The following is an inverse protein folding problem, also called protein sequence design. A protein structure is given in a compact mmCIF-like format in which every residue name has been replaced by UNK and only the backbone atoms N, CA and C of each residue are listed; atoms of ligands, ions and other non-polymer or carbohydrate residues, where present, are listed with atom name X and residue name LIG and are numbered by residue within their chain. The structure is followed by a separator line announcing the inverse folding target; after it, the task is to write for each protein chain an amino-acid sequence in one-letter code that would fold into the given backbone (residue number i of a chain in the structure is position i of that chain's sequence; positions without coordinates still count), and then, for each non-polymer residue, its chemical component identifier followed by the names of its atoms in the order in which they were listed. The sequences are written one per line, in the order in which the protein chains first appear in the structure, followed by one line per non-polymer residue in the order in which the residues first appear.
data_IF_721831295979
#
_entry.id   IF_721831295979
#
_cell.length_a   1.000
_cell.length_b   1.000
_cell.length_c   1.000
_cell.angle_alpha   90.00
_cell.angle_beta   90.00
_cell.angle_gamma   90.00
#
_symmetry.space_group_name_H-M   'P 1'
#
loop_
_entity.id
_entity.type
_entity.pdbx_description
1 polymer ?
#
# COMPACT_ATOMS: atom_id res chain seq x y z
N UNK A 1 -52.02 -56.76 -29.32
CA UNK A 1 -52.05 -57.23 -28.20
C UNK A 1 -51.26 -57.84 -28.00
N UNK A 2 -50.47 -57.11 -26.21
CA UNK A 2 -51.68 -57.58 -25.43
C UNK A 2 -50.92 -55.89 -24.17
N UNK A 3 -51.86 -55.21 -23.72
CA UNK A 3 -52.46 -54.41 -22.08
C UNK A 3 -52.55 -55.88 -21.18
N UNK A 4 -52.57 -55.03 -19.84
CA UNK A 4 -51.49 -54.97 -19.02
C UNK A 4 -51.26 -55.28 -17.58
N UNK A 5 -50.84 -55.63 -16.59
CA UNK A 5 -51.37 -54.91 -15.24
C UNK A 5 -50.95 -53.72 -14.62
N UNK A 6 -51.41 -52.55 -14.39
CA UNK A 6 -52.26 -52.66 -12.76
C UNK A 6 -51.76 -52.86 -12.05
N UNK A 7 -50.95 -51.84 -11.18
CA UNK A 7 -50.50 -51.60 -9.65
C UNK A 7 -51.12 -49.86 -9.15
N UNK A 8 -51.95 -50.11 -8.39
CA UNK A 8 -52.28 -48.37 -8.12
C UNK A 8 -51.72 -47.48 -6.58
N UNK A 9 -52.53 -46.88 -6.17
CA UNK A 9 -51.86 -45.38 -6.16
C UNK A 9 -51.22 -45.42 -4.44
N UNK A 10 -50.34 -44.86 -4.22
CA UNK A 10 -49.48 -44.33 -2.77
C UNK A 10 -49.15 -42.96 -3.32
N UNK A 11 -49.52 -42.23 -1.69
CA UNK A 11 -48.86 -40.86 -1.78
C UNK A 11 -49.54 -39.31 -2.25
N UNK A 12 -50.72 -39.17 -2.81
CA UNK A 12 -51.25 -37.57 -3.17
C UNK A 12 -51.71 -37.35 -1.69
N UNK A 13 -50.93 -37.63 -0.33
CA UNK A 13 -51.29 -37.43 0.60
C UNK A 13 -50.50 -37.01 1.68
N UNK A 14 -49.51 -37.10 1.47
CA UNK A 14 -48.04 -35.77 2.77
C UNK A 14 -48.38 -34.17 2.28
N UNK A 15 -48.46 -33.74 1.06
CA UNK A 15 -48.76 -32.80 0.97
C UNK A 15 -49.69 -31.70 1.72
N UNK A 16 -51.14 -32.48 1.90
CA UNK A 16 -52.39 -31.59 2.59
C UNK A 16 -51.76 -31.55 4.28
N UNK A 17 -50.67 -32.79 4.95
CA UNK A 17 -50.89 -32.50 6.15
C UNK A 17 -49.85 -31.71 6.92
N UNK A 18 -48.81 -31.57 6.38
CA UNK A 18 -47.69 -30.22 6.27
C UNK A 18 -48.20 -28.64 6.15
N UNK A 19 -49.81 -28.83 6.16
CA UNK A 19 -50.24 -27.24 6.16
C UNK A 19 -50.86 -27.17 7.32
N UNK A 20 -51.09 -28.22 8.07
CA UNK A 20 -52.07 -27.60 9.72
C UNK A 20 -50.90 -27.08 10.62
N UNK A 21 -49.74 -27.46 10.80
CA UNK A 21 -49.07 -27.03 11.82
C UNK A 21 -47.75 -25.72 11.19
N UNK A 22 -48.37 -24.63 10.37
CA UNK A 22 -47.50 -23.46 10.56
C UNK A 22 -48.43 -22.65 11.58
N UNK A 23 -47.95 -22.37 12.38
CA UNK A 23 -48.20 -20.93 13.17
C UNK A 23 -49.21 -20.10 12.49
N UNK A 24 -50.34 -20.09 12.87
CA UNK A 24 -51.00 -18.62 12.34
C UNK A 24 -50.52 -17.49 12.31
N UNK A 25 -49.56 -17.06 13.33
CA UNK A 25 -48.98 -15.90 13.82
C UNK A 25 -47.90 -15.65 12.98
N UNK A 26 -47.19 -16.53 11.72
CA UNK A 26 -46.01 -16.03 11.51
C UNK A 26 -45.90 -15.84 10.32
N UNK A 27 -47.28 -15.28 9.84
CA UNK A 27 -47.20 -14.09 8.94
C UNK A 27 -47.82 -12.71 8.76
N UNK A 28 -47.88 -12.64 9.96
CA UNK A 28 -48.18 -10.79 10.37
C UNK A 28 -47.03 -10.17 10.92
N UNK A 29 -46.06 -10.71 11.40
CA UNK A 29 -44.68 -10.67 11.63
C UNK A 29 -43.98 -10.04 10.34
N UNK A 30 -44.14 -10.38 9.45
CA UNK A 30 -43.83 -9.52 8.20
C UNK A 30 -44.34 -7.99 8.24
N UNK A 31 -43.60 -7.43 9.57
CA UNK A 31 -43.49 -5.96 10.19
C UNK A 31 -43.63 -5.17 8.75
N UNK A 32 -44.27 -5.06 8.44
CA UNK A 32 -44.30 -3.52 7.06
C UNK A 32 -43.74 -2.51 7.71
N UNK A 33 -42.00 -2.67 7.73
CA UNK A 33 -40.80 -1.42 8.26
C UNK A 33 -41.93 0.04 7.73
N UNK A 34 -42.60 0.73 8.43
CA UNK A 34 -43.44 1.87 7.79
C UNK A 34 -42.19 2.26 7.29
N UNK A 35 -42.79 2.78 5.85
CA UNK A 35 -41.98 3.33 4.17
C UNK A 35 -41.03 4.11 5.49
N UNK A 36 -41.12 5.07 6.01
CA UNK A 36 -40.56 6.50 6.71
C UNK A 36 -39.36 5.83 7.31
N UNK A 37 -39.66 5.05 8.49
CA UNK A 37 -38.66 4.17 8.79
C UNK A 37 -37.32 4.04 7.58
N UNK A 38 -37.62 3.20 6.26
CA UNK A 38 -36.58 2.38 5.33
C UNK A 38 -36.29 3.90 4.46
N UNK A 39 -36.97 5.37 4.55
CA UNK A 39 -36.81 6.32 3.89
C UNK A 39 -35.20 6.80 4.55
N UNK A 40 -35.32 6.83 6.27
CA UNK A 40 -34.26 7.20 6.94
C UNK A 40 -32.75 6.22 6.93
N UNK A 41 -33.27 5.44 7.30
CA UNK A 41 -32.50 4.05 7.05
C UNK A 41 -31.41 4.23 5.38
N UNK A 42 -32.05 4.66 4.68
CA UNK A 42 -31.84 5.00 3.39
C UNK A 42 -30.74 6.02 3.58
N UNK A 43 -31.51 7.02 4.07
CA UNK A 43 -30.38 8.64 3.98
C UNK A 43 -29.62 8.40 4.95
N UNK A 44 -29.39 7.92 6.34
CA UNK A 44 -28.85 7.49 6.83
C UNK A 44 -27.59 6.98 6.35
N UNK A 45 -27.68 5.90 5.25
CA UNK A 45 -26.51 5.15 4.62
C UNK A 45 -25.94 5.82 3.61
N UNK A 46 -26.83 6.72 2.83
CA UNK A 46 -26.04 7.83 2.02
C UNK A 46 -25.23 8.71 2.85
N UNK A 47 -25.60 9.05 3.90
CA UNK A 47 -24.92 10.13 4.70
C UNK A 47 -23.37 9.39 5.24
N UNK A 48 -23.94 8.36 5.61
CA UNK A 48 -22.60 7.36 6.09
C UNK A 48 -21.67 6.99 4.73
N UNK A 49 -21.63 6.61 3.47
CA UNK A 49 -21.10 6.86 2.48
C UNK A 49 -20.70 7.98 2.22
N UNK A 50 -21.41 9.13 2.38
CA UNK A 50 -20.63 10.28 1.75
C UNK A 50 -19.72 10.49 2.34
N UNK A 51 -19.22 10.26 4.04
CA UNK A 51 -18.73 10.66 5.17
C UNK A 51 -17.31 9.54 4.47
N UNK A 52 -17.75 8.31 4.65
CA UNK A 52 -16.21 7.37 4.05
C UNK A 52 -15.79 7.73 2.72
N UNK A 53 -16.61 8.15 1.84
CA UNK A 53 -16.25 8.85 0.64
C UNK A 53 -15.04 9.78 0.85
N UNK A 54 -15.44 11.17 1.78
CA UNK A 54 -14.52 12.16 1.96
C UNK A 54 -13.64 11.12 2.72
N UNK A 55 -13.61 10.50 3.63
CA UNK A 55 -12.30 10.13 4.22
C UNK A 55 -11.25 9.60 3.54
N UNK A 56 -11.80 8.83 2.48
CA UNK A 56 -10.73 7.86 1.40
C UNK A 56 -10.44 9.20 0.26
N UNK A 57 -10.78 9.98 0.01
CA UNK A 57 -10.68 11.20 -0.88
C UNK A 57 -9.64 11.85 -0.14
N UNK A 58 -9.55 12.18 0.96
CA UNK A 58 -8.76 12.86 1.45
C UNK A 58 -6.98 12.11 2.22
N UNK A 59 -7.07 10.92 2.19
CA UNK A 59 -5.99 9.84 2.14
C UNK A 59 -5.76 9.34 0.87
N UNK A 60 -6.40 9.53 -0.45
CA UNK A 60 -5.25 9.52 -1.56
C UNK A 60 -4.63 10.92 -1.97
N UNK A 61 -5.27 11.93 -1.28
CA UNK A 61 -4.68 12.89 -1.55
C UNK A 61 -3.42 13.33 -0.79
N UNK A 62 -3.52 12.60 0.20
CA UNK A 62 -2.17 12.69 1.49
C UNK A 62 -1.01 11.70 1.03
N UNK A 63 -1.94 10.44 0.49
CA UNK A 63 -1.35 9.07 0.07
C UNK A 63 -0.08 9.89 -1.69
N UNK A 64 -1.23 10.70 -2.07
CA UNK A 64 0.00 11.35 -3.30
C UNK A 64 0.93 12.17 -3.19
N UNK A 65 0.29 13.22 -2.34
CA UNK A 65 1.20 14.01 -2.04
C UNK A 65 2.85 13.25 -1.23
N UNK A 66 2.46 12.58 -0.25
CA UNK A 66 3.65 11.87 0.32
C UNK A 66 4.35 10.94 -1.05
N UNK A 67 3.88 10.36 -2.00
CA UNK A 67 4.48 9.70 -2.98
C UNK A 67 5.43 10.43 -4.01
N UNK A 68 4.63 11.71 -4.50
CA UNK A 68 5.21 13.12 -4.61
C UNK A 68 6.44 13.55 -4.08
N UNK A 69 6.56 13.85 -2.50
CA UNK A 69 7.55 13.95 -1.83
C UNK A 69 8.91 13.12 -1.98
N UNK A 70 8.38 11.84 -1.51
CA UNK A 70 9.30 10.53 -1.95
C UNK A 70 9.93 10.50 -3.10
N UNK A 71 9.27 10.38 -4.08
CA UNK A 71 9.94 10.76 -5.53
C UNK A 71 10.52 11.73 -5.91
N UNK A 72 10.59 12.85 -5.03
CA UNK A 72 12.15 14.04 -5.60
C UNK A 72 12.47 13.54 -4.29
N UNK A 73 12.97 13.31 -3.34
CA UNK A 73 13.85 12.92 -2.39
C UNK A 73 14.54 11.71 -3.12
N UNK A 74 14.07 10.91 -3.82
CA UNK A 74 14.54 9.81 -4.27
C UNK A 74 15.70 9.98 -5.27
N UNK A 75 15.33 11.60 -6.23
CA UNK A 75 15.52 12.05 -7.55
C UNK A 75 16.95 12.93 -6.82
N UNK A 76 16.82 13.50 -5.96
CA UNK A 76 17.91 13.97 -4.69
C UNK A 76 18.75 13.01 -4.69
N UNK A 77 18.41 12.07 -4.39
CA UNK A 77 19.31 10.86 -3.50
C UNK A 77 20.34 10.43 -4.91
N UNK A 78 19.48 9.97 -5.89
CA UNK A 78 20.02 9.79 -6.93
C UNK A 78 21.19 10.66 -7.94
N UNK A 79 21.05 11.75 -7.62
CA UNK A 79 21.39 12.68 -8.19
C UNK A 79 23.19 12.53 -7.36
N UNK A 80 23.04 12.71 -5.85
CA UNK A 80 24.43 12.34 -5.11
C UNK A 80 25.12 10.93 -5.18
N UNK A 81 24.30 9.99 -5.99
CA UNK A 81 25.07 8.96 -6.38
C UNK A 81 25.11 8.61 -7.53
N UNK A 82 25.53 9.52 -8.43
CA UNK A 82 25.86 9.11 -9.89
C UNK A 82 26.49 8.23 -10.36
N UNK A 83 27.52 7.84 -9.62
CA UNK A 83 27.76 6.47 -9.83
C UNK A 83 27.60 4.86 -9.63
N UNK A 84 26.43 5.29 -9.13
CA UNK A 84 25.77 3.51 -9.46
C UNK A 84 24.37 4.09 -9.07
N UNK A 85 23.55 4.88 -9.24
CA UNK A 85 22.22 5.18 -9.62
C UNK A 85 21.91 4.83 -10.93
N UNK A 86 20.97 4.19 -10.91
CA UNK A 86 20.14 3.32 -12.81
C UNK A 86 18.91 3.29 -12.06
N UNK A 87 18.22 3.37 -13.49
CA UNK A 87 17.03 2.97 -14.02
C UNK A 87 17.13 2.10 -14.90
N UNK A 88 16.41 0.63 -14.40
CA UNK A 88 15.83 -0.27 -15.35
C UNK A 88 13.87 -0.23 -15.47
N UNK A 89 13.56 -1.00 -16.26
CA UNK A 89 12.58 -1.59 -16.26
C UNK A 89 12.31 -2.64 -15.10
N UNK A 90 10.70 -2.23 -14.86
CA UNK A 90 10.57 -3.73 -13.89
C UNK A 90 10.43 -5.05 -14.15
N UNK A 91 10.88 -6.42 -13.64
CA UNK A 91 10.66 -7.30 -14.28
C UNK A 91 9.43 -7.96 -13.90
N UNK A 92 8.92 -7.34 -13.34
CA UNK A 92 7.56 -7.49 -13.36
C UNK A 92 6.50 -7.16 -14.23
N UNK A 93 6.63 -6.97 -15.38
CA UNK A 93 6.01 -6.23 -16.11
C UNK A 93 4.60 -6.07 -16.44
N UNK A 94 3.89 -5.41 -15.18
CA UNK A 94 1.93 -5.52 -15.16
C UNK A 94 2.36 -4.05 -16.56
N UNK A 95 0.61 -3.88 -16.83
CA UNK A 95 0.60 -3.19 -18.05
C UNK A 95 0.82 -1.22 -17.58
N UNK A 96 1.18 -1.28 -16.29
CA UNK A 96 1.40 0.08 -16.13
C UNK A 96 3.31 0.94 -16.18
N UNK A 97 3.84 -0.06 -17.00
CA UNK A 97 4.82 0.28 -17.52
C UNK A 97 6.21 0.50 -15.79
N UNK A 98 5.55 0.34 -15.01
CA UNK A 98 6.48 0.30 -13.74
C UNK A 98 8.22 0.13 -13.50
N UNK A 99 8.81 1.55 -13.21
CA UNK A 99 10.38 1.20 -13.41
C UNK A 99 11.27 1.11 -11.83
N UNK A 100 12.36 0.11 -11.89
CA UNK A 100 12.72 0.19 -10.60
C UNK A 100 14.18 1.46 -10.89
N UNK A 101 14.12 2.18 -10.01
CA UNK A 101 15.60 2.79 -9.30
C UNK A 101 16.45 1.88 -8.94
N UNK A 102 17.86 2.03 -9.19
CA UNK A 102 18.18 0.94 -8.44
C UNK A 102 19.87 1.93 -7.81
N UNK A 103 20.18 1.92 -6.75
CA UNK A 103 21.64 2.38 -5.74
C UNK A 103 22.46 1.78 -5.42
N UNK A 104 23.43 1.96 -5.27
CA UNK A 104 24.39 1.22 -4.36
C UNK A 104 24.39 1.79 -2.92
N UNK A 105 24.06 1.51 -1.69
CA UNK A 105 24.54 2.41 -0.53
C UNK A 105 24.94 1.10 0.84
N UNK A 106 26.18 1.62 1.53
CA UNK A 106 26.86 0.93 2.61
C UNK A 106 26.84 -0.49 1.81
N UNK A 107 27.61 -0.81 0.44
CA UNK A 107 27.71 -1.97 -0.30
C UNK A 107 26.81 -2.89 -0.18
N UNK A 108 25.03 -2.31 -0.38
CA UNK A 108 24.09 -3.19 -0.55
C UNK A 108 23.20 -2.05 -1.67
N UNK A 109 22.87 -2.92 -2.79
CA UNK A 109 21.59 -2.44 -3.26
C UNK A 109 20.39 -2.54 -2.93
N UNK A 110 20.13 -1.10 -3.51
CA UNK A 110 18.94 -1.09 -3.02
C UNK A 110 17.83 -0.28 -4.09
N UNK A 111 16.37 -0.99 -4.18
CA UNK A 111 15.83 -0.61 -5.20
C UNK A 111 14.66 0.07 -4.54
N UNK A 112 13.71 0.90 -5.92
CA UNK A 112 12.56 1.36 -5.61
C UNK A 112 11.67 1.34 -6.68
N UNK A 113 10.61 0.68 -6.98
CA UNK A 113 9.58 1.35 -8.18
C UNK A 113 9.10 2.72 -7.53
N UNK A 114 9.07 2.93 -9.15
CA UNK A 114 9.03 4.04 -9.92
C UNK A 114 7.85 4.00 -10.85
N UNK A 115 6.64 5.00 -10.88
CA UNK A 115 5.51 5.12 -11.90
C UNK A 115 6.52 5.85 -12.76
N UNK A 116 5.55 5.88 -14.34
CA UNK A 116 6.22 6.10 -14.83
C UNK A 116 5.84 7.75 -15.15
N UNK A 117 4.95 8.43 -14.47
CA UNK A 117 4.63 9.49 -14.33
C UNK A 117 6.02 10.70 -13.76
N UNK A 118 6.57 9.68 -12.57
CA UNK A 118 7.42 10.51 -11.95
C UNK A 118 8.71 10.08 -12.81
N UNK A 119 8.80 9.57 -13.78
CA UNK A 119 10.66 9.20 -14.65
C UNK A 119 10.85 10.79 -14.93
N UNK A 120 10.16 11.64 -15.30
CA UNK A 120 10.97 13.15 -16.05
C UNK A 120 11.95 13.79 -14.75
N UNK A 121 11.33 13.26 -13.52
CA UNK A 121 12.51 13.75 -12.27
C UNK A 121 13.85 13.30 -11.96
N UNK A 122 14.36 12.14 -13.13
CA UNK A 122 15.22 11.41 -13.22
C UNK A 122 16.00 11.29 -14.52
N UNK A 123 15.68 12.61 -15.15
CA UNK A 123 16.29 12.73 -16.28
C UNK A 123 17.83 12.53 -16.25
N UNK A 124 18.62 13.08 -15.34
CA UNK A 124 19.96 12.93 -15.26
C UNK A 124 20.33 11.95 -14.61
N UNK A 125 19.40 10.41 -14.66
CA UNK A 125 20.08 9.14 -13.94
C UNK A 125 20.00 8.07 -15.05
N UNK A 126 20.99 7.53 -15.86
CA UNK A 126 21.13 6.65 -16.41
C UNK A 126 20.04 5.05 -17.26
N UNK A 127 19.51 5.17 -18.20
CA UNK A 127 18.54 4.42 -18.32
C UNK A 127 19.49 3.07 -18.99
N UNK A 128 18.87 1.59 -18.11
CA UNK A 128 19.85 0.45 -18.59
C UNK A 128 18.50 -0.47 -18.51
N UNK A 129 18.71 -1.23 -19.89
CA UNK A 129 17.37 -2.57 -20.22
C UNK A 129 18.41 -3.36 -19.80
N UNK A 130 17.53 -4.48 -19.41
CA UNK A 130 17.88 -5.27 -18.54
C UNK A 130 18.64 -6.36 -18.93
N UNK A 131 20.16 -6.73 -19.27
CA UNK A 131 21.19 -7.26 -20.04
C UNK A 131 21.12 -8.64 -19.32
N UNK A 132 20.08 -9.18 -17.92
CA UNK A 132 20.55 -10.49 -17.65
C UNK A 132 19.30 -11.01 -16.94
N UNK A 133 19.70 -12.30 -16.55
CA UNK A 133 18.14 -13.09 -15.79
C UNK A 133 17.76 -11.78 -14.37
N UNK A 134 16.46 -11.63 -14.35
CA UNK A 134 15.78 -10.90 -12.98
C UNK A 134 16.71 -11.57 -11.98
N UNK A 135 17.26 -10.94 -11.00
CA UNK A 135 17.18 -11.13 -9.61
C UNK A 135 15.86 -11.03 -8.69
N UNK A 136 15.30 -12.22 -8.31
CA UNK A 136 14.37 -12.59 -7.66
C UNK A 136 14.04 -12.14 -6.35
N UNK A 137 14.13 -10.55 -6.46
CA UNK A 137 13.89 -9.82 -4.97
C UNK A 137 13.65 -8.47 -5.85
N UNK A 138 14.17 -8.06 -7.00
CA UNK A 138 14.55 -6.51 -7.30
C UNK A 138 13.32 -5.60 -7.31
N UNK A 139 11.91 -6.24 -6.93
CA UNK A 139 10.37 -5.75 -7.13
C UNK A 139 9.84 -5.28 -5.87
N UNK A 140 9.98 -6.03 -5.14
CA UNK A 140 9.58 -5.81 -3.62
C UNK A 140 10.36 -5.10 -2.40
N UNK A 141 9.91 -4.52 -2.13
CA UNK A 141 10.39 -3.70 -0.91
C UNK A 141 10.82 -4.88 -0.09
N UNK A 142 11.89 -5.73 -0.09
CA UNK A 142 12.72 -6.67 1.16
C UNK A 142 12.43 -5.97 2.31
N UNK A 143 11.59 -6.29 3.71
CA UNK A 143 11.67 -5.75 4.59
C UNK A 143 13.31 -5.37 5.22
N UNK A 144 14.20 -6.21 4.63
CA UNK A 144 15.71 -6.32 4.93
C UNK A 144 16.06 -5.04 4.56
N UNK A 145 15.46 -4.26 3.44
CA UNK A 145 15.94 -3.06 2.69
C UNK A 145 15.96 -1.80 3.74
N UNK A 146 14.77 -1.83 4.30
CA UNK A 146 14.29 -0.96 5.52
C UNK A 146 14.86 -0.65 6.85
N UNK A 147 15.50 -2.19 6.87
CA UNK A 147 16.14 -2.43 8.45
C UNK A 147 17.89 -2.08 7.49
N UNK A 148 18.17 -2.28 6.54
CA UNK A 148 19.64 -1.78 6.12
C UNK A 148 19.74 -0.13 6.30
N UNK A 149 18.65 0.31 5.56
CA UNK A 149 18.82 1.79 5.46
C UNK A 149 18.55 2.69 6.74
N UNK A 150 17.94 1.60 7.74
CA UNK A 150 17.75 2.27 9.10
C UNK A 150 19.30 2.16 9.86
N UNK A 151 19.83 1.01 9.56
CA UNK A 151 21.12 0.74 10.34
C UNK A 151 22.27 1.31 9.21
N UNK A 152 22.22 1.77 7.96
CA UNK A 152 23.05 2.43 7.80
C UNK A 152 23.31 4.06 8.12
N UNK A 153 22.28 4.13 8.19
CA UNK A 153 21.71 5.73 8.67
C UNK A 153 22.33 6.11 9.62
N UNK A 154 22.15 5.23 10.75
CA UNK A 154 22.76 5.04 11.78
C UNK A 154 23.97 4.95 12.37
N UNK A 155 24.83 4.33 11.38
CA UNK A 155 26.48 4.34 11.46
C UNK A 155 27.04 6.01 10.82
N UNK A 156 26.40 6.23 9.57
CA UNK A 156 26.35 7.55 8.90
C UNK A 156 26.51 8.87 9.98
N UNK A 157 25.57 8.48 10.84
CA UNK A 157 25.01 9.50 11.87
C UNK A 157 26.05 9.72 12.81
N UNK A 158 26.58 8.41 13.24
CA UNK A 158 27.55 8.23 14.37
C UNK A 158 29.10 8.92 13.87
N UNK A 159 29.06 8.72 12.70
CA UNK A 159 30.50 9.01 12.44
C UNK A 159 30.86 10.19 11.90
N UNK A 160 29.77 10.73 11.51
CA UNK A 160 29.70 11.96 11.36
C UNK A 160 29.89 13.29 12.62
N UNK A 161 29.50 12.56 13.99
CA UNK A 161 29.42 13.19 14.83
C UNK A 161 31.01 12.69 15.84
N UNK A 162 31.49 11.63 15.40
CA UNK A 162 33.00 11.06 15.74
C UNK A 162 34.06 12.15 15.17
N UNK A 163 33.79 12.73 13.86
CA UNK A 163 34.54 13.31 12.77
C UNK A 163 34.42 14.93 12.95
N UNK A 164 33.40 15.27 13.31
CA UNK A 164 32.91 16.78 13.76
C UNK A 164 32.60 17.42 15.52
N UNK A 165 34.01 16.28 15.89
CA UNK A 165 34.41 16.66 17.62
C UNK A 165 34.22 18.63 17.61
N UNK A 166 33.75 18.90 18.68
CA UNK A 166 33.27 20.21 18.58
C UNK A 166 34.96 20.97 18.67
N UNK A 167 35.51 22.25 18.13
CA UNK A 167 36.86 23.32 18.43
C UNK A 167 36.67 23.00 19.56
N UNK A 168 37.08 22.74 20.60
CA UNK A 168 37.37 22.58 22.15
C UNK A 168 37.61 24.51 21.89
N UNK A 169 36.90 25.42 22.55
CA UNK A 169 37.11 26.51 22.71
C UNK A 169 38.18 26.81 23.88
N UNK A 170 39.63 26.79 23.30
CA UNK A 170 40.76 26.81 24.58
C UNK A 170 40.43 27.86 24.97
N UNK A 171 40.58 28.15 26.11
CA UNK A 171 39.83 29.35 27.46
C UNK A 171 40.80 30.40 26.83
N UNK A 172 40.57 31.49 26.94
CA UNK A 172 41.74 32.70 26.31
C UNK A 172 42.90 32.65 27.08
N UNK A 173 44.08 33.14 26.56
CA UNK A 173 45.53 32.63 27.52
C UNK A 173 45.37 33.94 28.99
N UNK A 174 45.09 33.20 29.95
CA UNK A 174 45.45 33.90 31.36
C UNK A 174 46.54 34.91 31.10
N UNK A 175 46.09 36.37 30.60
CA UNK A 175 47.38 37.51 30.79
C UNK A 175 48.34 37.63 32.23
N UNK A 176 49.39 37.22 32.25
CA UNK A 176 50.34 37.38 33.16
C UNK A 176 50.33 38.42 33.42
N UNK A 177 49.43 39.52 34.84
CA UNK A 177 48.79 40.72 35.43
C UNK A 177 47.95 40.51 36.26
N UNK A 178 47.39 40.04 37.14
CA UNK A 178 46.59 40.70 38.22
C UNK A 178 46.72 39.05 39.58
N UNK A 179 47.75 40.30 40.06
CA UNK A 179 47.86 39.83 41.74
C UNK A 179 49.30 38.85 41.79
#
# INVERSE_FOLDING_TARGET
MPSPPTSGPVGRTAAALLRRLRPRGAQERQAAVPRPRLALDLDDCRQERERWQRHADSYERELSLVARERAHLLAWLAALHPASAVITPAPDGGTDGTHLLRLVAGERQLSWRLPPADLPLFAHVPYVEPTGTPSPGDGRRSPDQAAHIRRHTRLLALEGSLFTAPVERRPPPVRPGDR
#
